data_IF_728487090265
#
_entry.id   IF_728487090265
#
_cell.length_a   1.000
_cell.length_b   1.000
_cell.length_c   1.000
_cell.angle_alpha   90.00
_cell.angle_beta   90.00
_cell.angle_gamma   90.00
#
_symmetry.space_group_name_H-M   'P 1'
#
loop_
_entity.id
_entity.type
_entity.pdbx_description
1 polymer ?
#
# COMPACT_ATOMS: atom_id res chain seq x y z
N UNK A 1 -22.10 83.67 57.56
CA UNK A 1 -23.53 84.64 57.78
C UNK A 1 -23.72 83.10 56.18
N UNK A 2 -24.16 82.24 55.97
CA UNK A 2 -24.45 81.28 54.54
C UNK A 2 -23.32 80.67 53.77
N UNK A 3 -23.24 79.81 54.03
CA UNK A 3 -23.83 78.18 53.33
C UNK A 3 -24.06 78.12 51.61
N UNK A 4 -23.37 77.53 51.41
CA UNK A 4 -24.49 76.87 49.66
C UNK A 4 -22.69 76.21 49.17
N UNK A 5 -22.74 75.06 49.39
CA UNK A 5 -22.80 74.29 48.58
C UNK A 5 -21.63 73.96 47.67
N UNK A 6 -20.83 73.05 47.47
CA UNK A 6 -19.47 73.04 46.69
C UNK A 6 -19.81 71.58 45.79
N UNK A 7 -20.49 71.27 44.89
CA UNK A 7 -20.67 69.97 44.57
C UNK A 7 -19.63 69.60 43.61
N UNK A 8 -18.22 68.96 44.05
CA UNK A 8 -17.40 68.69 43.26
C UNK A 8 -18.26 66.87 42.12
N UNK A 9 -18.33 67.14 40.91
CA UNK A 9 -18.82 66.14 40.54
C UNK A 9 -16.72 65.36 40.15
N UNK A 10 -17.26 64.55 41.04
CA UNK A 10 -15.84 63.55 40.53
C UNK A 10 -16.31 62.67 39.38
N UNK A 11 -15.75 62.44 37.91
CA UNK A 11 -15.85 61.99 36.97
C UNK A 11 -15.21 60.68 37.31
N UNK A 12 -14.68 59.79 37.63
CA UNK A 12 -14.67 58.47 38.26
C UNK A 12 -14.15 57.85 36.42
N UNK A 13 -13.45 57.74 35.69
CA UNK A 13 -12.79 57.21 33.93
C UNK A 13 -12.47 55.83 34.77
N UNK A 14 -13.98 54.61 34.48
CA UNK A 14 -13.67 53.24 34.51
C UNK A 14 -12.87 53.02 33.34
N UNK A 15 -11.64 52.95 33.27
CA UNK A 15 -10.99 51.58 32.20
C UNK A 15 -11.81 50.46 32.02
N UNK A 16 -12.54 50.57 31.28
CA UNK A 16 -12.91 49.02 31.20
C UNK A 16 -12.09 48.53 30.15
N UNK A 17 -11.18 47.53 30.71
CA UNK A 17 -10.26 46.54 29.95
C UNK A 17 -11.27 45.52 29.62
N UNK A 18 -11.73 45.99 28.57
CA UNK A 18 -12.13 44.70 27.19
C UNK A 18 -11.09 43.53 26.85
N UNK A 19 -11.65 42.58 27.56
CA UNK A 19 -11.35 41.06 27.43
C UNK A 19 -11.89 40.58 26.39
N UNK A 20 -11.43 40.86 25.01
CA UNK A 20 -11.49 40.41 24.14
C UNK A 20 -11.05 38.91 24.10
N UNK A 21 -12.61 38.40 23.84
CA UNK A 21 -12.23 36.86 24.34
C UNK A 21 -11.30 36.52 22.39
N UNK A 22 -10.07 35.57 22.98
CA UNK A 22 -9.28 35.58 21.94
C UNK A 22 -10.14 33.72 21.46
N UNK A 23 -10.57 34.36 20.35
CA UNK A 23 -11.10 33.48 19.29
C UNK A 23 -10.06 32.33 19.11
N UNK A 24 -9.94 31.31 20.01
CA UNK A 24 -8.81 30.53 19.52
C UNK A 24 -9.59 29.83 18.65
N UNK A 25 -9.39 29.90 17.38
CA UNK A 25 -9.47 29.52 16.07
C UNK A 25 -8.59 27.80 15.73
N UNK A 26 -9.12 27.18 16.46
CA UNK A 26 -9.10 25.67 16.59
C UNK A 26 -9.23 25.60 15.09
N UNK A 27 -8.31 25.96 14.00
CA UNK A 27 -8.16 25.31 12.83
C UNK A 27 -7.89 23.88 12.95
N UNK A 28 -9.36 22.85 13.03
CA UNK A 28 -9.18 21.43 13.02
C UNK A 28 -8.12 21.50 11.56
N UNK A 29 -6.92 20.66 12.26
CA UNK A 29 -5.91 20.21 11.48
C UNK A 29 -6.68 18.97 10.38
N UNK A 30 -6.44 19.69 9.02
CA UNK A 30 -7.32 19.20 7.80
C UNK A 30 -6.52 17.35 8.25
N UNK A 31 -7.65 16.27 7.92
CA UNK A 31 -7.21 14.83 8.02
C UNK A 31 -6.47 15.12 6.23
N UNK A 32 -5.26 14.06 6.30
CA UNK A 32 -4.94 13.45 4.50
C UNK A 32 -5.87 13.36 3.95
N UNK A 33 -7.25 12.63 4.40
CA UNK A 33 -8.58 12.10 3.55
C UNK A 33 -9.11 13.51 3.26
N UNK A 34 -9.34 14.48 3.78
CA UNK A 34 -10.03 15.78 3.51
C UNK A 34 -9.36 16.41 2.08
N UNK A 35 -7.72 16.77 2.41
CA UNK A 35 -6.70 17.45 1.57
C UNK A 35 -6.90 16.54 0.47
N UNK A 36 -6.94 15.50 0.18
CA UNK A 36 -6.89 14.44 -0.79
C UNK A 36 -8.31 14.42 -1.53
N UNK A 37 -9.42 14.09 -1.27
CA UNK A 37 -10.75 14.20 -1.72
C UNK A 37 -10.59 16.13 -2.38
N UNK A 38 -10.10 17.06 -2.43
CA UNK A 38 -9.50 18.49 -3.61
C UNK A 38 -9.03 17.85 -4.50
N UNK A 39 -7.86 17.01 -4.36
CA UNK A 39 -6.94 16.41 -5.39
C UNK A 39 -7.37 16.04 -6.30
N UNK A 40 -6.80 16.10 -7.39
CA UNK A 40 -6.91 14.86 -8.65
C UNK A 40 -6.10 13.37 -8.43
N UNK A 41 -6.49 12.86 -6.71
CA UNK A 41 -5.61 11.73 -6.46
C UNK A 41 -7.06 10.64 -6.17
N UNK A 42 -6.77 9.65 -6.52
CA UNK A 42 -7.74 8.43 -6.08
C UNK A 42 -7.63 8.18 -4.80
N UNK A 43 -7.57 8.53 -3.46
CA UNK A 43 -7.77 8.05 -2.28
C UNK A 43 -9.36 7.33 -1.86
N UNK A 44 -9.26 5.82 -0.73
CA UNK A 44 -9.67 5.41 -0.49
C UNK A 44 -9.86 5.35 1.15
N UNK A 45 -10.90 5.69 1.88
CA UNK A 45 -10.70 5.33 3.24
C UNK A 45 -10.78 3.92 3.56
N UNK A 46 -10.07 3.02 4.41
CA UNK A 46 -10.19 1.79 4.47
C UNK A 46 -10.76 1.63 5.58
N UNK A 47 -10.04 1.83 6.81
CA UNK A 47 -10.65 2.07 8.46
C UNK A 47 -9.64 2.66 9.08
N UNK A 48 -10.17 3.01 10.22
CA UNK A 48 -9.70 4.34 11.50
C UNK A 48 -8.24 5.13 10.43
N UNK A 49 -6.85 5.31 10.51
CA UNK A 49 -6.38 6.05 10.16
C UNK A 49 -5.35 5.00 8.75
N UNK A 50 -6.58 4.48 8.52
CA UNK A 50 -5.49 3.71 7.33
C UNK A 50 -6.30 4.10 5.94
N UNK A 51 -5.34 4.93 4.83
CA UNK A 51 -6.10 5.15 3.97
C UNK A 51 -5.67 3.90 2.65
N UNK A 52 -6.24 3.65 1.35
CA UNK A 52 -5.46 3.34 0.20
C UNK A 52 -5.28 4.79 -1.06
N UNK A 53 -4.17 4.31 -1.37
CA UNK A 53 -4.11 5.72 -2.89
C UNK A 53 -3.98 4.65 -4.00
N UNK A 54 -4.67 5.18 -4.98
CA UNK A 54 -4.53 4.04 -6.77
C UNK A 54 -4.22 4.88 -7.27
N UNK A 55 -3.41 5.13 -8.47
CA UNK A 55 -2.98 5.69 -9.80
C UNK A 55 -2.44 4.86 -10.74
N UNK A 56 -1.35 4.89 -11.38
CA UNK A 56 -0.75 3.73 -12.41
C UNK A 56 0.54 3.30 -11.30
N UNK A 57 0.32 2.01 -11.45
CA UNK A 57 0.39 1.27 -10.54
C UNK A 57 0.00 0.06 -9.27
N UNK A 58 0.87 -0.48 -8.29
CA UNK A 58 0.23 -0.99 -7.22
C UNK A 58 -0.25 0.33 -6.46
N UNK A 59 -1.17 0.07 -5.68
CA UNK A 59 -1.98 0.22 -4.49
C UNK A 59 -1.05 0.39 -3.73
N UNK A 60 -0.85 1.53 -3.23
CA UNK A 60 -0.17 2.27 -1.91
C UNK A 60 -0.97 2.34 -0.53
N UNK A 61 -0.53 2.06 0.26
CA UNK A 61 -1.29 2.38 1.64
C UNK A 61 -0.66 3.02 2.58
N UNK A 62 -1.42 3.79 2.86
CA UNK A 62 -1.53 5.00 3.90
C UNK A 62 -1.78 4.64 5.40
N UNK A 63 -0.99 5.07 6.01
CA UNK A 63 -1.35 5.09 7.86
C UNK A 63 -0.70 6.80 7.75
N UNK A 64 -2.19 7.59 8.40
CA UNK A 64 -1.51 8.82 9.09
C UNK A 64 -1.41 8.32 10.58
N UNK A 65 -0.39 8.69 11.42
CA UNK A 65 -0.34 8.63 12.69
C UNK A 65 -0.62 9.99 13.38
N UNK A 66 -0.78 9.96 14.37
CA UNK A 66 -0.41 11.35 15.64
C UNK A 66 0.44 12.82 15.06
N UNK A 67 1.40 11.83 14.83
CA UNK A 67 2.52 13.17 14.55
C UNK A 67 3.25 13.39 13.04
N UNK A 68 2.91 11.62 12.34
CA UNK A 68 3.86 11.43 11.09
C UNK A 68 2.95 10.60 10.18
N UNK A 69 3.81 10.04 9.24
CA UNK A 69 2.92 9.28 7.84
C UNK A 69 3.68 8.32 8.05
N UNK A 70 3.43 6.67 7.95
CA UNK A 70 3.93 5.40 6.92
C UNK A 70 3.33 4.85 5.88
N UNK A 71 3.94 5.18 4.59
CA UNK A 71 3.34 4.83 3.16
C UNK A 71 4.04 3.54 3.17
N UNK A 72 2.80 2.49 2.39
CA UNK A 72 3.43 1.43 1.77
C UNK A 72 3.33 1.25 0.32
N UNK A 73 4.72 1.03 -0.61
CA UNK A 73 4.28 1.42 -1.87
C UNK A 73 4.59 2.43 -2.19
N UNK A 74 5.67 2.77 -3.50
CA UNK A 74 5.54 4.14 -4.17
C UNK A 74 4.98 4.15 -5.30
N UNK A 75 4.72 3.52 -6.30
CA UNK A 75 4.32 3.40 -7.35
C UNK A 75 5.80 4.25 -8.20
N UNK A 76 5.30 4.89 -9.90
CA UNK A 76 5.94 5.19 -10.18
C UNK A 76 6.37 6.99 -9.83
N UNK A 77 7.14 7.61 -10.12
CA UNK A 77 7.49 8.85 -9.78
C UNK A 77 6.89 9.98 -9.71
N UNK A 78 6.10 10.17 -11.15
CA UNK A 78 5.04 11.48 -11.86
C UNK A 78 3.70 10.84 -10.75
N UNK A 79 3.64 9.36 -10.84
CA UNK A 79 1.90 8.92 -10.54
C UNK A 79 1.51 8.77 -8.64
N UNK A 80 3.11 9.15 -8.13
CA UNK A 80 2.89 8.78 -6.80
C UNK A 80 3.18 10.63 -6.33
N UNK A 81 3.24 11.23 -7.14
CA UNK A 81 3.58 12.59 -6.91
C UNK A 81 2.37 13.62 -6.17
N UNK A 82 0.98 13.33 -6.80
CA UNK A 82 -0.32 13.74 -6.07
C UNK A 82 -0.75 13.84 -4.58
N UNK A 83 0.07 11.93 -4.06
CA UNK A 83 0.38 11.49 -2.85
C UNK A 83 0.95 12.35 -1.84
N UNK A 84 2.14 12.79 -2.29
CA UNK A 84 2.94 13.45 -1.38
C UNK A 84 2.61 15.24 -1.37
N UNK A 85 2.58 15.52 -2.93
CA UNK A 85 1.57 16.83 -2.58
C UNK A 85 0.82 17.39 -1.78
N UNK A 86 -0.21 15.88 -1.57
CA UNK A 86 -1.35 15.79 -0.50
C UNK A 86 -0.73 15.79 0.99
N UNK A 87 0.20 15.16 1.30
CA UNK A 87 0.96 14.65 2.80
C UNK A 87 1.44 15.84 2.41
N UNK A 88 2.17 16.71 1.77
CA UNK A 88 3.49 17.68 2.17
C UNK A 88 2.47 18.63 2.94
N UNK A 89 0.21 19.19 2.31
CA UNK A 89 -0.16 20.21 2.72
C UNK A 89 -0.46 19.85 4.45
N UNK A 90 -0.53 18.47 4.97
CA UNK A 90 -0.57 18.40 6.45
C UNK A 90 0.13 18.72 7.31
N UNK A 91 0.14 20.20 7.87
CA UNK A 91 1.84 20.88 8.77
C UNK A 91 2.02 19.50 9.83
N UNK A 92 3.16 19.76 10.01
CA UNK A 92 4.01 19.17 11.34
C UNK A 92 3.52 17.56 11.37
N UNK A 93 3.62 17.14 9.92
CA UNK A 93 3.45 15.54 10.07
C UNK A 93 4.44 15.16 8.94
N UNK A 94 5.90 14.77 8.93
CA UNK A 94 6.67 14.00 8.22
C UNK A 94 6.07 12.42 7.32
N UNK A 95 6.73 12.28 6.39
CA UNK A 95 6.82 10.45 6.48
C UNK A 95 8.02 10.05 6.70
N UNK A 96 7.99 9.48 8.22
CA UNK A 96 8.62 8.95 8.60
C UNK A 96 9.24 7.21 8.37
N UNK A 97 8.22 6.68 7.22
CA UNK A 97 8.50 5.54 7.01
C UNK A 97 7.98 5.31 5.66
N UNK A 98 8.69 5.20 4.67
CA UNK A 98 8.54 4.80 3.41
C UNK A 98 8.42 2.64 3.84
N UNK A 99 7.65 2.38 3.27
CA UNK A 99 8.02 0.50 2.87
C UNK A 99 7.88 -0.05 1.78
N UNK A 100 8.77 -1.18 1.34
CA UNK A 100 8.21 -1.75 0.19
C UNK A 100 7.67 -3.21 0.05
N UNK A 101 6.85 -3.51 0.03
CA UNK A 101 5.88 -4.85 0.15
C UNK A 101 6.85 -6.16 -1.16
N UNK A 102 7.66 -5.52 -1.70
CA UNK A 102 8.14 -6.44 -3.19
C UNK A 102 9.54 -5.27 -3.93
N UNK A 103 9.86 -5.73 -4.76
CA UNK A 103 10.66 -5.40 -5.60
C UNK A 103 10.73 -5.04 -7.14
N UNK A 104 9.35 -4.90 -7.30
CA UNK A 104 8.76 -4.37 -8.58
C UNK A 104 8.54 -3.10 -9.08
N UNK A 105 8.66 -2.36 -10.15
CA UNK A 105 9.19 -0.91 -10.60
C UNK A 105 7.66 -0.27 -10.23
N UNK A 106 6.67 -0.46 -10.34
CA UNK A 106 5.33 -0.09 -9.94
C UNK A 106 5.15 -0.02 -8.49
N UNK A 107 6.11 -0.66 -7.61
CA UNK A 107 5.92 -0.55 -5.88
C UNK A 107 7.22 0.10 -5.59
N UNK A 108 7.95 0.20 -6.20
CA UNK A 108 9.48 0.69 -5.94
C UNK A 108 9.98 2.00 -6.66
N UNK A 109 9.67 2.26 -7.88
CA UNK A 109 10.41 2.76 -8.75
C UNK A 109 9.91 4.69 -8.04
N UNK A 110 9.02 5.18 -7.91
CA UNK A 110 8.49 5.64 -7.12
C UNK A 110 8.92 6.44 -5.58
N UNK A 111 9.85 5.50 -5.17
CA UNK A 111 11.12 5.51 -3.67
C UNK A 111 11.80 6.78 -4.47
N UNK A 112 12.06 6.68 -5.95
CA UNK A 112 12.84 7.83 -5.79
C UNK A 112 12.42 9.82 -5.45
N UNK A 113 11.11 9.53 -5.79
CA UNK A 113 10.42 11.08 -5.15
C UNK A 113 10.70 11.29 -3.49
N UNK A 114 10.51 9.82 -3.14
CA UNK A 114 10.68 10.03 -1.19
C UNK A 114 11.88 10.45 -0.94
N UNK A 115 13.09 10.44 -1.60
CA UNK A 115 14.70 10.23 -1.37
C UNK A 115 14.79 11.73 -0.31
N UNK A 116 14.22 12.65 -0.67
CA UNK A 116 14.50 13.51 0.75
C UNK A 116 13.35 13.66 1.74
N UNK A 117 12.14 13.03 2.06
CA UNK A 117 11.03 13.21 2.31
C UNK A 117 11.37 12.07 3.64
N UNK A 118 11.96 11.03 3.17
CA UNK A 118 12.21 9.99 4.59
C UNK A 118 13.66 9.62 4.19
N UNK A 119 14.47 9.08 5.55
CA UNK A 119 15.34 8.40 5.36
C UNK A 119 15.11 7.15 5.95
N UNK A 120 13.57 6.40 5.89
CA UNK A 120 13.85 4.91 6.64
C UNK A 120 12.77 4.16 5.48
N UNK A 121 13.47 3.38 4.60
CA UNK A 121 13.11 2.61 3.60
C UNK A 121 13.06 0.65 4.56
N UNK A 122 11.83 0.62 4.40
CA UNK A 122 11.72 -0.98 5.22
C UNK A 122 11.62 -1.79 3.75
N UNK A 123 12.26 -2.69 3.73
CA UNK A 123 12.07 -3.97 2.91
C UNK A 123 12.07 -5.56 3.47
N UNK A 124 11.79 -6.44 3.19
CA UNK A 124 12.21 -7.57 2.95
C UNK A 124 13.69 -7.68 2.54
N UNK A 125 14.70 -8.07 2.97
CA UNK A 125 15.83 -8.57 2.45
C UNK A 125 16.83 -8.73 1.14
N UNK A 126 15.72 -9.51 0.84
CA UNK A 126 15.91 -9.84 -0.41
C UNK A 126 15.76 -9.02 -1.62
N UNK A 127 14.50 -8.33 -1.80
CA UNK A 127 14.26 -6.72 -2.43
C UNK A 127 14.98 -5.80 -3.07
N UNK A 128 16.32 -5.15 -2.12
CA UNK A 128 17.31 -4.41 -2.99
C UNK A 128 17.82 -4.98 -4.21
N UNK A 129 18.55 -6.73 -3.76
CA UNK A 129 19.52 -7.04 -4.20
C UNK A 129 18.37 -7.58 -6.07
N UNK A 130 17.07 -7.62 -5.79
CA UNK A 130 16.21 -7.97 -6.65
C UNK A 130 15.85 -6.68 -7.78
N UNK A 131 15.56 -5.62 -7.03
CA UNK A 131 15.36 -4.46 -7.28
C UNK A 131 16.38 -3.81 -8.30
N UNK A 132 17.94 -3.73 -8.08
CA UNK A 132 19.12 -3.89 -8.70
C UNK A 132 19.11 -4.61 -9.94
N UNK A 133 19.01 -5.94 -9.43
CA UNK A 133 19.09 -6.86 -11.11
C UNK A 133 17.92 -6.50 -11.48
N UNK A 134 16.84 -5.55 -11.88
CA UNK A 134 16.03 -5.39 -12.55
C UNK A 134 15.74 -3.86 -13.14
N UNK A 135 16.57 -3.53 -12.31
CA UNK A 135 17.10 -2.12 -12.82
C UNK A 135 18.30 -1.77 -14.07
N UNK A 136 19.62 -2.75 -13.60
CA UNK A 136 20.38 -3.10 -14.44
C UNK A 136 20.11 -3.26 -16.02
N UNK A 137 19.26 -4.33 -16.32
CA UNK A 137 17.82 -4.88 -16.85
C UNK A 137 17.76 -3.98 -17.78
N UNK A 138 17.35 -2.77 -17.14
CA UNK A 138 16.33 -1.41 -17.33
C UNK A 138 17.36 -0.30 -17.62
N UNK A 139 18.09 -0.75 -17.32
CA UNK A 139 19.67 0.13 -17.56
C UNK A 139 18.90 1.72 -17.09
N UNK A 140 18.35 2.09 -15.79
CA UNK A 140 17.98 2.69 -15.12
C UNK A 140 18.11 2.91 -13.24
N UNK A 141 19.37 2.20 -13.16
CA UNK A 141 20.00 2.19 -11.98
C UNK A 141 20.40 3.23 -11.12
N UNK A 142 20.75 4.96 -11.75
CA UNK A 142 20.62 5.60 -11.54
C UNK A 142 19.15 6.55 -11.01
N UNK A 143 18.21 5.93 -11.43
CA UNK A 143 16.93 6.23 -10.98
C UNK A 143 16.26 5.48 -9.83
N UNK A 144 17.08 4.79 -9.13
CA UNK A 144 16.88 3.88 -7.71
C UNK A 144 17.12 4.22 -6.81
N UNK A 145 16.05 4.51 -5.67
CA UNK A 145 16.30 4.23 -4.02
C UNK A 145 16.22 2.87 -3.63
N UNK A 146 17.38 2.52 -2.91
CA UNK A 146 16.90 1.51 -2.35
C UNK A 146 16.40 1.31 -0.39
N UNK A 147 15.64 0.04 -0.19
CA UNK A 147 15.66 0.35 1.14
C UNK A 147 17.02 0.24 1.87
N UNK A 148 16.84 0.42 3.25
CA UNK A 148 17.93 0.59 4.38
C UNK A 148 17.62 0.15 5.24
N UNK A 149 16.58 -0.26 5.51
CA UNK A 149 16.06 -0.87 6.85
C UNK A 149 15.80 -2.65 6.08
N UNK A 150 16.33 -3.66 6.78
CA UNK A 150 16.41 -5.20 5.92
C UNK A 150 15.67 -5.87 7.37
N UNK A 151 14.73 -6.70 6.64
CA UNK A 151 14.28 -7.61 7.81
C UNK A 151 14.43 -9.50 6.89
N UNK A 152 14.16 -10.13 7.99
CA UNK A 152 14.03 -11.34 7.42
C UNK A 152 12.88 -12.02 7.20
N UNK A 153 12.22 -12.42 8.33
CA UNK A 153 10.41 -12.60 8.45
C UNK A 153 9.77 -11.74 9.43
N UNK A 154 10.05 -10.88 10.25
CA UNK A 154 9.41 -9.73 10.74
C UNK A 154 9.54 -8.72 11.08
N UNK A 155 9.31 -7.83 11.51
CA UNK A 155 9.71 -6.46 11.46
C UNK A 155 8.66 -5.54 12.06
N UNK A 156 8.93 -4.41 13.27
CA UNK A 156 8.26 -4.04 14.01
C UNK A 156 8.21 -2.61 13.98
N UNK A 157 7.48 -1.82 12.81
CA UNK A 157 7.48 -0.48 12.98
C UNK A 157 6.57 0.36 13.89
N UNK A 158 7.48 1.05 14.85
CA UNK A 158 6.70 2.12 15.34
C UNK A 158 6.43 3.68 15.43
N UNK A 159 5.64 4.35 15.17
CA UNK A 159 5.79 5.51 14.68
C UNK A 159 3.98 6.20 15.13
N UNK A 160 4.33 7.50 15.09
CA UNK A 160 2.77 8.10 16.38
C UNK A 160 2.25 7.55 17.08
N UNK A 161 2.73 6.55 18.17
CA UNK A 161 2.48 5.58 19.13
C UNK A 161 1.28 4.55 18.23
N UNK A 162 1.51 4.20 16.98
CA UNK A 162 0.48 3.45 16.34
C UNK A 162 1.81 2.22 16.10
N UNK A 163 1.57 1.02 15.38
CA UNK A 163 1.91 -0.53 15.24
C UNK A 163 1.73 -1.09 13.97
N UNK A 164 2.90 -0.92 13.24
CA UNK A 164 2.84 -1.92 11.96
C UNK A 164 4.03 -2.90 12.05
N UNK A 165 3.20 -3.90 11.60
CA UNK A 165 4.12 -5.49 11.36
C UNK A 165 4.36 -5.40 10.53
N UNK A 166 5.33 -5.79 9.78
CA UNK A 166 5.57 -6.45 8.19
C UNK A 166 5.98 -7.80 8.58
N UNK A 167 5.22 -8.75 7.44
CA UNK A 167 5.69 -10.27 7.54
C UNK A 167 6.22 -10.29 6.44
N UNK A 168 6.76 -11.17 5.80
CA UNK A 168 7.43 -11.99 5.08
C UNK A 168 7.22 -13.75 5.74
N UNK A 169 6.54 -14.05 4.72
CA UNK A 169 5.60 -16.04 5.05
C UNK A 169 6.13 -16.62 3.84
N UNK A 170 7.43 -16.48 3.11
CA UNK A 170 7.94 -17.04 2.52
C UNK A 170 7.74 -15.99 1.02
N UNK A 171 8.61 -16.88 -0.65
CA UNK A 171 8.29 -16.47 -2.23
C UNK A 171 6.97 -16.65 -2.22
N UNK A 172 6.47 -15.77 -2.97
CA UNK A 172 4.90 -16.19 -3.43
C UNK A 172 4.95 -15.42 -5.04
N UNK A 173 4.57 -14.93 -4.54
CA UNK A 173 4.89 -13.65 -6.41
C UNK A 173 6.58 -13.19 -6.72
N UNK A 174 6.93 -12.72 -5.54
CA UNK A 174 8.56 -12.77 -5.67
C UNK A 174 9.31 -13.35 -4.40
N UNK A 175 10.72 -13.16 -4.35
CA UNK A 175 11.17 -13.65 -3.67
C UNK A 175 11.42 -12.61 -2.53
N UNK A 176 10.31 -11.34 -2.38
CA UNK A 176 11.12 -10.79 -1.18
C UNK A 176 9.49 -9.83 -0.92
N UNK A 177 8.70 -10.80 -1.60
CA UNK A 177 7.22 -10.44 -0.67
C UNK A 177 7.15 -9.91 0.69
N UNK A 178 6.34 -8.95 1.11
CA UNK A 178 6.12 -9.07 2.27
C UNK A 178 4.62 -8.34 2.44
N UNK A 179 4.39 -8.22 3.56
CA UNK A 179 2.39 -7.67 3.90
C UNK A 179 2.57 -7.01 5.52
N UNK A 180 2.25 -5.92 5.21
CA UNK A 180 1.87 -4.68 6.63
C UNK A 180 0.44 -4.65 6.96
N UNK A 181 0.40 -5.46 8.58
CA UNK A 181 -0.04 -5.31 9.31
C UNK A 181 -0.70 -3.86 9.92
N UNK A 182 -1.60 -3.16 9.75
CA UNK A 182 -1.84 -1.53 10.33
C UNK A 182 -2.37 -2.26 11.85
N UNK A 183 -2.05 -2.92 13.06
CA UNK A 183 -2.23 -3.48 13.73
C UNK A 183 -3.26 -3.54 14.57
N UNK A 184 -3.45 -1.75 15.14
CA UNK A 184 -4.95 -0.60 15.44
C UNK A 184 -6.29 -0.68 14.31
N UNK A 185 -5.57 -0.98 13.56
CA UNK A 185 -7.02 -0.33 12.77
C UNK A 185 -7.74 -1.82 12.06
N UNK A 186 -6.73 -3.26 12.68
CA UNK A 186 -6.49 -4.64 11.57
C UNK A 186 -6.57 -4.29 10.58
N UNK A 187 -5.47 -3.69 9.54
CA UNK A 187 -5.68 -3.78 8.12
C UNK A 187 -4.46 -4.17 7.57
N UNK A 188 -4.69 -5.10 6.54
CA UNK A 188 -3.47 -5.85 6.26
C UNK A 188 -2.79 -5.09 4.52
N UNK A 189 -1.89 -4.50 4.54
CA UNK A 189 -1.18 -4.64 3.19
C UNK A 189 -0.97 -5.63 2.52
N UNK A 190 -1.58 -6.32 1.39
CA UNK A 190 -0.89 -7.38 0.78
C UNK A 190 0.36 -7.73 -0.47
N UNK A 191 0.60 -6.49 -0.97
CA UNK A 191 1.04 -5.97 -2.18
C UNK A 191 0.43 -7.13 -3.39
N UNK A 192 1.59 -7.29 -4.01
CA UNK A 192 1.00 -8.40 -4.97
C UNK A 192 1.26 -10.19 -4.57
N UNK A 193 1.10 -10.39 -3.33
CA UNK A 193 0.37 -11.19 -3.08
C UNK A 193 -0.89 -11.43 -3.57
N UNK A 194 -1.59 -9.93 -3.74
CA UNK A 194 -3.27 -10.47 -4.08
C UNK A 194 -3.71 -9.87 -5.11
N UNK A 195 -3.96 -10.17 -6.20
CA UNK A 195 -4.59 -9.69 -7.74
C UNK A 195 -6.52 -10.16 -7.58
N UNK A 196 -7.09 -9.20 -7.67
CA UNK A 196 -8.62 -9.31 -7.63
C UNK A 196 -9.05 -8.90 -8.80
N UNK A 197 -10.03 -9.76 -9.45
CA UNK A 197 -10.27 -9.98 -10.60
C UNK A 197 -9.55 -10.70 -11.59
N UNK A 198 -7.90 -10.92 -11.91
CA UNK A 198 -7.05 -10.37 -12.50
C UNK A 198 -6.26 -11.47 -12.46
N UNK A 199 -5.95 -12.74 -13.51
CA UNK A 199 -4.47 -13.29 -13.73
C UNK A 199 -3.18 -12.37 -13.10
N UNK A 200 -2.41 -13.05 -11.85
CA UNK A 200 -1.31 -12.53 -11.71
C UNK A 200 -0.14 -12.49 -12.75
N UNK A 201 0.67 -11.46 -12.21
CA UNK A 201 1.90 -11.65 -13.09
C UNK A 201 3.04 -12.38 -12.50
N UNK A 202 3.61 -13.31 -13.03
CA UNK A 202 4.12 -14.34 -12.47
C UNK A 202 5.25 -14.67 -13.51
N UNK A 203 6.49 -14.16 -12.39
CA UNK A 203 7.69 -14.64 -13.21
C UNK A 203 9.09 -15.46 -12.09
N UNK A 204 9.09 -16.62 -12.57
CA UNK A 204 9.75 -17.37 -11.93
C UNK A 204 11.31 -16.79 -11.58
N UNK A 205 11.94 -15.98 -12.75
CA UNK A 205 13.31 -15.60 -12.49
C UNK A 205 12.98 -14.56 -10.76
N UNK A 206 12.25 -14.07 -10.52
CA UNK A 206 12.07 -12.84 -9.31
C UNK A 206 11.15 -13.45 -8.58
N UNK A 207 11.11 -14.86 -8.26
CA UNK A 207 10.68 -15.81 -7.42
C UNK A 207 9.54 -16.67 -7.14
N UNK A 208 8.72 -16.14 -8.58
CA UNK A 208 7.13 -16.94 -8.24
C UNK A 208 7.04 -18.16 -8.37
N UNK A 209 6.48 -18.65 -7.54
CA UNK A 209 6.55 -20.14 -7.22
C UNK A 209 4.62 -20.48 -6.56
N UNK A 210 4.54 -21.17 -7.44
CA UNK A 210 2.31 -21.43 -6.84
C UNK A 210 2.92 -21.96 -6.17
N UNK A 211 2.93 -22.96 -5.87
CA UNK A 211 2.99 -24.13 -4.12
C UNK A 211 3.34 -23.09 -3.13
N UNK A 212 4.54 -22.29 -2.93
CA UNK A 212 5.14 -21.21 -2.10
C UNK A 212 3.80 -20.11 -1.55
N UNK A 213 3.39 -19.66 -2.69
CA UNK A 213 2.07 -18.68 -3.07
C UNK A 213 1.08 -19.44 -2.00
N UNK A 214 0.52 -20.20 -2.52
CA UNK A 214 -0.55 -21.11 -2.05
C UNK A 214 -0.12 -21.22 -0.62
N UNK A 215 1.14 -21.46 0.38
CA UNK A 215 1.20 -21.92 1.79
C UNK A 215 1.55 -20.28 2.43
N UNK A 216 2.12 -19.30 1.56
CA UNK A 216 2.06 -17.80 2.24
C UNK A 216 0.29 -17.34 2.23
N UNK A 217 -0.27 -17.65 1.47
CA UNK A 217 -1.67 -17.25 1.57
C UNK A 217 -2.52 -18.32 2.37
N UNK A 218 -2.33 -19.76 2.42
CA UNK A 218 -2.72 -20.50 3.76
C UNK A 218 -2.49 -19.71 5.13
N UNK A 219 -1.30 -19.29 5.19
CA UNK A 219 -0.83 -18.78 6.86
C UNK A 219 -1.51 -17.44 7.24
N UNK A 220 -1.14 -16.73 5.74
CA UNK A 220 -2.33 -15.27 6.01
C UNK A 220 -3.50 -15.32 6.78
N UNK A 221 -3.99 -16.41 5.88
CA UNK A 221 -5.39 -16.65 6.12
C UNK A 221 -5.77 -17.30 7.48
N UNK A 222 -4.37 -17.98 8.08
CA UNK A 222 -4.74 -18.14 9.59
C UNK A 222 -3.90 -17.77 11.11
N UNK A 223 -3.31 -16.41 10.33
CA UNK A 223 -2.78 -15.64 11.11
C UNK A 223 -3.55 -14.55 11.07
N UNK A 224 -4.18 -14.10 10.64
CA UNK A 224 -5.34 -12.73 10.60
C UNK A 224 -6.82 -13.30 10.94
N UNK A 225 -7.30 -12.15 11.57
CA UNK A 225 -9.04 -12.86 12.02
C UNK A 225 -10.17 -12.44 10.92
N UNK A 226 -10.84 -12.68 10.96
CA UNK A 226 -11.99 -12.57 10.04
C UNK A 226 -12.95 -11.33 9.46
N UNK A 227 -12.29 -10.13 11.00
CA UNK A 227 -12.79 -8.51 11.02
C UNK A 227 -11.57 -7.88 10.27
N UNK A 228 -10.45 -8.67 9.70
CA UNK A 228 -9.32 -7.68 9.29
C UNK A 228 -9.38 -7.58 7.89
N UNK A 229 -9.18 -6.32 7.32
CA UNK A 229 -9.44 -5.45 6.24
C UNK A 229 -8.05 -6.03 5.20
N UNK A 230 -8.07 -6.19 4.11
CA UNK A 230 -6.97 -6.25 3.18
C UNK A 230 -6.56 -5.46 2.46
N UNK A 231 -5.48 -4.69 1.49
CA UNK A 231 -5.52 -3.87 0.28
C UNK A 231 -4.60 -4.91 -0.11
N UNK A 232 -5.24 -4.64 -1.59
CA UNK A 232 -4.49 -5.56 -2.72
C UNK A 232 -3.42 -4.94 -3.21
N UNK A 233 -2.73 -5.24 -3.95
CA UNK A 233 -1.54 -4.77 -5.08
C UNK A 233 -2.37 -4.30 -6.34
N UNK A 234 -3.32 -5.19 -6.98
CA UNK A 234 -3.78 -5.28 -8.04
C UNK A 234 -5.31 -5.20 -8.52
N UNK A 235 -5.88 -4.42 -8.72
CA UNK A 235 -7.45 -4.76 -9.06
C UNK A 235 -8.00 -4.35 -10.50
N UNK A 236 -8.91 -4.62 -11.63
CA UNK A 236 -9.15 -3.95 -12.65
C UNK A 236 -10.05 -2.73 -12.65
N UNK A 237 -10.30 -2.38 -11.08
CA UNK A 237 -11.26 -1.07 -10.96
C UNK A 237 -10.63 -0.87 -9.62
N UNK A 238 -10.30 0.74 -9.17
CA UNK A 238 -9.31 1.26 -8.22
C UNK A 238 -10.54 0.60 -6.91
N UNK A 239 -12.04 0.53 -6.86
CA UNK A 239 -12.63 0.54 -5.91
C UNK A 239 -12.95 -1.08 -5.14
N UNK A 240 -12.13 -2.14 -6.13
CA UNK A 240 -11.88 -3.27 -5.64
C UNK A 240 -10.34 -3.37 -5.14
N UNK A 241 -9.96 -2.51 -4.37
CA UNK A 241 -8.60 -2.98 -4.14
C UNK A 241 -8.80 -3.40 -2.80
N UNK A 242 -9.48 -3.45 -2.04
CA UNK A 242 -9.98 -4.20 -0.23
C UNK A 242 -10.82 -4.78 -0.50
N UNK A 243 -10.89 -5.85 0.68
CA UNK A 243 -11.32 -7.12 0.54
C UNK A 243 -11.29 -7.42 2.24
N UNK A 244 -11.65 -9.28 2.42
CA UNK A 244 -11.68 -9.98 2.77
C UNK A 244 -10.87 -11.21 3.33
N UNK A 245 -11.04 -12.14 4.26
CA UNK A 245 -10.20 -13.42 3.97
C UNK A 245 -10.84 -14.37 3.24
N UNK A 246 -12.55 -14.09 2.78
CA UNK A 246 -12.60 -15.03 1.23
C UNK A 246 -11.69 -14.34 -0.17
N UNK A 247 -11.19 -13.20 -0.16
CA UNK A 247 -10.70 -12.58 -1.23
C UNK A 247 -9.26 -13.48 -0.86
N UNK A 248 -8.44 -13.86 0.05
CA UNK A 248 -7.36 -14.87 0.02
C UNK A 248 -7.89 -15.88 -0.20
N UNK A 249 -8.82 -16.83 0.35
CA UNK A 249 -9.34 -17.85 0.43
C UNK A 249 -9.84 -18.00 -1.57
N UNK A 250 -10.01 -16.82 -1.92
CA UNK A 250 -10.65 -17.24 -3.86
C UNK A 250 -9.48 -17.05 -4.56
N UNK A 251 -8.13 -16.17 -4.44
CA UNK A 251 -6.89 -16.37 -4.73
C UNK A 251 -6.07 -17.53 -4.65
N UNK A 252 -6.16 -18.48 -3.71
CA UNK A 252 -5.50 -19.48 -3.38
C UNK A 252 -6.00 -20.41 -4.05
N UNK A 253 -7.54 -20.40 -4.54
CA UNK A 253 -8.02 -21.48 -4.71
C UNK A 253 -8.00 -21.34 -6.44
N UNK A 254 -8.30 -20.21 -7.02
CA UNK A 254 -7.36 -20.03 -7.88
C UNK A 254 -5.98 -20.48 -8.18
N UNK A 255 -5.30 -20.40 -7.71
CA UNK A 255 -3.37 -20.90 -8.13
C UNK A 255 -3.32 -22.34 -7.72
N UNK A 256 -4.24 -22.76 -6.95
CA UNK A 256 -4.80 -24.57 -7.43
C UNK A 256 -5.23 -24.85 -8.22
N UNK A 257 -6.17 -24.47 -8.74
CA UNK A 257 -7.23 -24.68 -9.91
C UNK A 257 -6.10 -24.33 -11.15
N UNK A 258 -5.37 -23.33 -11.44
CA UNK A 258 -4.57 -22.89 -12.34
C UNK A 258 -3.74 -23.61 -12.90
N UNK A 259 -2.68 -24.64 -11.58
CA UNK A 259 -2.45 -25.76 -11.73
C UNK A 259 -2.82 -26.83 -12.26
N UNK A 260 -3.59 -27.17 -11.59
CA UNK A 260 -4.39 -28.58 -12.08
C UNK A 260 -4.83 -28.20 -13.29
N UNK A 261 -5.44 -27.28 -13.97
CA UNK A 261 -6.08 -27.15 -15.36
C UNK A 261 -4.69 -27.56 -16.11
N UNK A 262 -3.36 -26.45 -15.66
CA UNK A 262 -2.61 -26.81 -16.71
C UNK A 262 -2.02 -27.86 -17.52
N UNK A 263 -2.01 -28.71 -16.07
CA UNK A 263 -1.14 -29.86 -16.03
C UNK A 263 -1.87 -30.77 -16.63
N UNK A 264 -3.48 -30.78 -16.13
CA UNK A 264 -4.06 -31.69 -17.15
C UNK A 264 -4.19 -30.95 -18.33
N UNK A 265 -4.46 -30.50 -18.90
CA UNK A 265 -4.23 -29.90 -20.53
C UNK A 265 -2.86 -29.76 -20.97
N UNK A 266 -1.52 -30.09 -20.48
CA UNK A 266 -0.70 -30.80 -21.10
C UNK A 266 -0.62 -31.71 -21.34
N UNK A 267 -1.12 -33.02 -20.04
CA UNK A 267 -1.46 -33.97 -20.26
C UNK A 267 -2.29 -34.50 -21.14
N UNK A 268 -2.84 -33.89 -21.97
CA UNK A 268 -4.06 -34.38 -23.14
C UNK A 268 -3.76 -33.46 -24.33
N UNK A 269 -2.08 -33.28 -24.83
CA UNK A 269 -1.23 -32.57 -25.45
C UNK A 269 -1.47 -31.34 -25.91
N UNK A 270 -2.07 -30.40 -24.74
CA UNK A 270 -2.16 -29.21 -25.64
C UNK A 270 -0.44 -28.77 -25.32
N UNK A 271 -0.81 -27.64 -26.13
CA UNK A 271 0.84 -26.22 -26.02
C UNK A 271 0.82 -25.63 -25.18
N UNK A 272 2.16 -24.77 -24.29
CA UNK A 272 1.54 -24.00 -23.54
C UNK A 272 1.37 -22.33 -24.50
N UNK A 273 1.72 -22.64 -25.36
CA UNK A 273 1.04 -21.48 -26.79
C UNK A 273 -0.39 -21.41 -27.00
N UNK A 274 -1.26 -22.75 -26.80
CA UNK A 274 -2.64 -22.90 -27.09
C UNK A 274 -3.42 -22.25 -25.74
N UNK A 275 -2.57 -22.67 -24.30
CA UNK A 275 -3.19 -22.04 -23.35
C UNK A 275 -3.28 -20.70 -22.90
N UNK A 276 -1.99 -20.32 -23.63
CA UNK A 276 -2.16 -18.83 -23.59
C UNK A 276 -3.31 -17.95 -24.58
N UNK A 277 -3.31 -18.36 -25.48
CA UNK A 277 -4.46 -17.64 -26.52
C UNK A 277 -5.81 -17.91 -26.21
N UNK A 278 -5.98 -18.59 -24.97
CA UNK A 278 -7.22 -19.27 -24.47
C UNK A 278 -7.54 -19.69 -23.16
N UNK A 279 -6.58 -18.93 -22.34
CA UNK A 279 -6.66 -18.99 -20.81
C UNK A 279 -8.04 -18.76 -20.21
N UNK A 280 -8.81 -19.87 -19.56
CA UNK A 280 -9.44 -19.80 -18.93
C UNK A 280 -10.17 -20.67 -17.96
N UNK A 281 -9.45 -20.42 -16.51
CA UNK A 281 -9.62 -21.38 -15.82
C UNK A 281 -10.76 -21.49 -14.87
N UNK A 282 -11.92 -22.76 -15.34
CA UNK A 282 -12.87 -23.75 -14.60
C UNK A 282 -13.63 -22.95 -12.80
N UNK A 283 -14.45 -21.96 -13.03
CA UNK A 283 -14.80 -21.58 -11.35
C UNK A 283 -14.12 -20.18 -12.19
N UNK A 284 -13.27 -19.33 -12.31
CA UNK A 284 -12.95 -18.43 -12.03
C UNK A 284 -12.81 -17.82 -13.72
N UNK A 285 -13.41 -17.40 -14.32
CA UNK A 285 -13.50 -17.27 -15.41
C UNK A 285 -13.82 -15.52 -15.72
N UNK A 286 -14.01 -14.95 -14.29
CA UNK A 286 -14.19 -13.98 -13.59
C UNK A 286 -12.93 -13.28 -14.30
N UNK A 287 -11.88 -13.88 -14.00
CA UNK A 287 -10.25 -13.34 -14.06
C UNK A 287 -10.02 -13.03 -15.05
N UNK A 288 -9.33 -11.77 -15.49
CA UNK A 288 -9.03 -11.33 -16.95
C UNK A 288 -7.65 -11.07 -16.46
N UNK A 289 -6.82 -11.15 -17.89
CA UNK A 289 -5.66 -10.91 -18.17
C UNK A 289 -5.42 -9.46 -18.34
N UNK A 290 -4.17 -9.02 -17.91
CA UNK A 290 -3.97 -7.37 -17.97
C UNK A 290 -2.96 -7.32 -19.51
N UNK A 291 -2.78 -8.65 -19.88
CA UNK A 291 -1.93 -8.34 -21.18
C UNK A 291 -1.84 -10.13 -21.68
N UNK A 292 -1.49 -10.16 -23.03
CA UNK A 292 -1.01 -11.77 -23.22
C UNK A 292 0.23 -11.86 -23.03
N UNK A 293 1.52 -11.34 -22.71
CA UNK A 293 2.70 -11.48 -22.49
C UNK A 293 2.55 -11.67 -20.90
N UNK A 294 1.94 -11.40 -20.04
CA UNK A 294 1.28 -11.79 -18.47
C UNK A 294 0.60 -13.14 -18.02
N UNK A 295 -0.40 -13.58 -19.50
CA UNK A 295 -1.07 -14.39 -19.34
C UNK A 295 0.24 -15.78 -20.07
N UNK A 296 0.73 -15.47 -20.86
CA UNK A 296 1.98 -16.18 -21.46
C UNK A 296 3.77 -16.80 -20.06
N UNK A 297 3.61 -15.91 -19.72
CA UNK A 297 5.00 -16.06 -17.91
C UNK A 297 4.00 -16.48 -17.23
N UNK A 298 2.74 -16.78 -16.59
CA UNK A 298 1.91 -17.20 -16.25
C UNK A 298 1.33 -18.92 -16.14
N UNK A 299 1.36 -18.94 -17.64
CA UNK A 299 1.37 -20.33 -17.82
C UNK A 299 2.31 -21.21 -18.39
N UNK A 300 3.30 -20.80 -18.83
CA UNK A 300 4.87 -20.93 -18.68
C UNK A 300 5.52 -21.38 -17.64
N UNK A 301 5.57 -20.13 -16.57
CA UNK A 301 6.17 -20.47 -15.30
C UNK A 301 5.22 -21.21 -14.22
N UNK A 302 3.91 -21.30 -14.66
CA UNK A 302 3.25 -22.84 -13.68
C UNK A 302 3.54 -24.32 -14.16
N UNK A 303 3.90 -24.15 -15.50
CA UNK A 303 4.05 -25.57 -16.11
C UNK A 303 5.34 -25.66 -16.03
N UNK A 304 6.12 -24.84 -15.85
CA UNK A 304 7.82 -24.84 -15.49
C UNK A 304 8.24 -25.52 -14.19
N UNK A 305 7.20 -25.73 -13.17
CA UNK A 305 6.89 -26.10 -12.13
C UNK A 305 6.41 -27.05 -11.45
N UNK A 306 5.31 -27.70 -12.64
CA UNK A 306 4.74 -28.93 -12.24
C UNK A 306 5.19 -30.41 -12.39
#
# INVERSE_FOLDING_TARGET
MNRKEFLTTSLGATLGVAILPQLWSCTSQRTIFEVLKSSNGDISKIRGNVSSFTNRGGTVGLLETKDSFVVIDAQFPDFIQPLINSISQVKGKPIEFLCNTHHHGDHTAGNFAFKNLTQKIVAQKNVPELQKNAAELAKNVDKQVYANILFEDQYLIKSGGERVTAYHFGAGHTFGDAMYHFEKDNVVHMGDLMFINLIPVYRVKDGSNFRSWISVLEKAISTFDKDTLFIFGHAPDKNLTKGNLENLTEMRNFLEASADFIKKSLAEGKTTEQLTENLVIPKFEHRKAMNKDFTKTFVEGIASQL
#
